data_IF_872183846614
#
_entry.id   IF_872183846614
#
_cell.length_a   1.000
_cell.length_b   1.000
_cell.length_c   1.000
_cell.angle_alpha   90.00
_cell.angle_beta   90.00
_cell.angle_gamma   90.00
#
_symmetry.space_group_name_H-M   'P 1'
#
loop_
_entity.id
_entity.type
_entity.pdbx_description
1 polymer ?
#
# COMPACT_ATOMS: atom_id res chain seq x y z
N UNK A 1 -13.99 18.05 -4.82
CA UNK A 1 -13.38 18.78 -3.58
C UNK A 1 -11.96 17.94 -3.87
N UNK A 2 -10.87 18.53 -4.19
CA UNK A 2 -9.61 18.11 -4.85
C UNK A 2 -8.63 18.90 -3.16
N UNK A 3 -8.84 17.48 -1.94
CA UNK A 3 -8.01 18.32 -1.20
C UNK A 3 -6.66 18.12 -1.37
N UNK A 4 -6.04 19.00 -1.77
CA UNK A 4 -4.84 18.98 -2.14
C UNK A 4 -4.40 19.48 -1.33
N UNK A 5 -3.25 18.70 -0.10
CA UNK A 5 -2.56 18.58 1.18
C UNK A 5 -1.21 19.09 0.58
N UNK A 6 -1.57 20.31 0.31
CA UNK A 6 -0.16 20.63 0.28
C UNK A 6 1.39 20.85 0.55
N UNK A 7 1.40 20.12 1.59
CA UNK A 7 2.30 19.71 2.67
C UNK A 7 3.09 18.18 2.39
N UNK A 8 4.45 18.28 1.86
CA UNK A 8 4.90 17.08 1.81
C UNK A 8 5.38 16.36 2.98
N UNK A 9 4.94 17.49 4.07
CA UNK A 9 5.10 16.61 5.63
C UNK A 9 4.08 16.30 5.92
N UNK A 10 3.10 16.17 5.49
CA UNK A 10 1.73 15.11 5.77
C UNK A 10 2.33 13.62 5.23
N UNK A 11 3.12 13.41 4.10
CA UNK A 11 2.93 12.26 3.40
C UNK A 11 4.32 11.63 3.79
N UNK A 12 5.05 11.92 4.91
CA UNK A 12 5.91 11.68 5.57
C UNK A 12 6.37 11.41 6.72
N UNK A 13 6.81 10.63 7.12
CA UNK A 13 7.11 10.05 8.64
C UNK A 13 8.10 10.44 9.36
N UNK A 14 8.15 10.75 10.30
CA UNK A 14 9.74 11.72 11.28
C UNK A 14 10.55 10.70 11.14
N UNK A 15 10.48 9.28 11.46
CA UNK A 15 11.44 8.07 11.62
C UNK A 15 11.66 7.95 10.03
N UNK A 16 11.44 8.09 8.93
CA UNK A 16 11.72 7.78 7.90
C UNK A 16 13.18 8.55 6.78
N UNK A 17 14.12 7.53 7.31
CA UNK A 17 15.81 8.01 7.17
C UNK A 17 15.72 7.72 5.63
N UNK A 18 14.55 7.60 4.80
CA UNK A 18 14.67 7.65 3.40
C UNK A 18 15.01 9.56 2.91
N UNK A 19 15.84 9.64 2.02
CA UNK A 19 16.61 11.07 1.52
C UNK A 19 15.84 11.51 0.62
N UNK A 20 15.06 12.75 0.64
CA UNK A 20 14.90 12.82 -1.06
C UNK A 20 15.75 13.14 -1.91
N UNK A 21 15.05 12.61 -3.33
CA UNK A 21 16.17 12.94 -4.42
C UNK A 21 15.43 13.51 -5.62
N UNK A 22 16.86 14.20 -6.36
CA UNK A 22 16.58 14.76 -7.62
C UNK A 22 16.80 13.38 -8.61
N UNK A 23 15.76 13.50 -9.46
CA UNK A 23 15.62 12.75 -10.57
C UNK A 23 15.62 13.32 -11.59
N UNK A 24 16.09 14.56 -12.12
CA UNK A 24 16.15 15.54 -12.91
C UNK A 24 14.48 16.36 -12.22
N UNK A 25 13.65 15.77 -11.59
CA UNK A 25 13.03 16.94 -10.70
C UNK A 25 13.02 16.33 -9.67
N UNK A 26 12.82 17.38 -8.95
CA UNK A 26 12.57 17.39 -6.99
C UNK A 26 11.20 16.51 -6.67
N UNK A 27 11.45 15.36 -6.23
CA UNK A 27 10.52 14.35 -5.86
C UNK A 27 11.04 14.59 -4.08
N UNK A 28 9.30 14.39 -3.52
CA UNK A 28 9.81 14.42 -2.11
C UNK A 28 9.60 12.72 -1.07
N UNK A 29 10.42 12.26 -0.49
CA UNK A 29 10.21 10.96 -0.03
C UNK A 29 8.35 10.86 0.58
N UNK A 30 8.15 9.79 0.03
CA UNK A 30 6.68 9.15 0.59
C UNK A 30 6.88 8.41 1.51
N UNK A 31 5.98 8.27 2.64
CA UNK A 31 6.24 6.86 3.57
C UNK A 31 5.58 6.23 3.55
N UNK A 32 4.10 6.57 2.82
CA UNK A 32 2.92 5.97 3.16
C UNK A 32 1.99 5.61 1.66
N UNK A 33 1.43 4.42 1.33
CA UNK A 33 1.05 3.99 0.16
C UNK A 33 -0.28 3.43 0.57
N UNK A 34 -1.29 3.83 -0.84
CA UNK A 34 -2.74 3.29 -0.77
C UNK A 34 -2.59 2.02 -1.03
N UNK A 35 -4.52 1.54 -0.39
CA UNK A 35 -4.34 -0.30 -0.48
C UNK A 35 -4.96 0.25 -1.78
N UNK A 36 -4.67 -0.66 -2.80
CA UNK A 36 -5.20 -0.74 -4.14
C UNK A 36 -6.63 -1.44 -4.61
N UNK A 37 -7.29 -1.77 -3.56
CA UNK A 37 -8.21 -2.36 -3.38
C UNK A 37 -9.40 -1.29 -3.46
N UNK A 38 -8.68 -0.36 -3.03
CA UNK A 38 -9.52 1.35 -2.54
C UNK A 38 -10.14 1.92 -4.36
N UNK A 39 -9.18 1.29 -5.20
CA UNK A 39 -9.41 2.11 -6.32
C UNK A 39 -10.60 0.61 -7.45
N UNK A 40 -10.98 -0.29 -6.44
CA UNK A 40 -12.09 -1.25 -7.00
C UNK A 40 -13.41 -1.00 -6.57
N UNK A 41 -13.72 0.17 -5.51
CA UNK A 41 -15.23 0.64 -5.05
C UNK A 41 -15.41 1.83 -5.29
N UNK A 42 -16.77 2.18 -5.81
CA UNK A 42 -17.08 3.03 -6.20
C UNK A 42 -16.97 4.61 -4.88
N UNK A 43 -17.35 3.81 -3.72
CA UNK A 43 -17.90 5.14 -2.85
C UNK A 43 -16.60 4.40 -1.68
N UNK A 44 -15.48 5.07 -1.10
CA UNK A 44 -15.55 4.42 0.04
C UNK A 44 -15.74 4.42 1.43
N UNK A 45 -17.23 5.11 1.36
CA UNK A 45 -18.36 5.39 2.20
C UNK A 45 -19.17 3.83 2.31
N UNK A 46 -18.84 3.22 1.58
CA UNK A 46 -19.59 2.09 1.12
C UNK A 46 -19.06 1.05 1.87
N UNK A 47 -18.03 1.27 2.48
CA UNK A 47 -17.37 0.20 2.87
C UNK A 47 -17.65 -0.19 4.13
N UNK A 48 -18.67 -1.63 4.58
CA UNK A 48 -19.28 -2.20 6.03
C UNK A 48 -18.21 -1.91 7.08
N UNK A 49 -16.97 -2.14 6.67
CA UNK A 49 -16.09 -2.16 8.28
C UNK A 49 -15.14 -0.82 7.96
N UNK A 50 -15.75 0.10 7.58
CA UNK A 50 -14.19 1.04 7.06
C UNK A 50 -13.12 1.35 8.97
N UNK A 51 -14.12 1.28 9.70
CA UNK A 51 -12.68 0.98 10.90
C UNK A 51 -11.67 -0.10 10.86
N UNK A 52 -12.09 -0.76 9.98
CA UNK A 52 -10.85 -2.45 10.30
C UNK A 52 -10.32 -2.07 8.74
N UNK A 53 -11.13 -1.87 7.43
CA UNK A 53 -10.29 -1.71 6.41
C UNK A 53 -9.45 -1.14 6.24
N UNK A 54 -8.17 -1.15 5.54
CA UNK A 54 -6.30 -0.33 5.50
C UNK A 54 -6.99 0.84 4.51
N UNK A 55 -7.13 1.63 4.55
CA UNK A 55 -6.45 3.02 3.61
C UNK A 55 -4.97 3.42 3.36
N UNK A 56 -4.72 3.50 4.08
CA UNK A 56 -2.91 4.27 4.39
C UNK A 56 -2.29 2.77 4.76
N UNK A 57 -0.97 2.68 4.51
CA UNK A 57 -0.25 1.55 5.16
C UNK A 57 1.60 2.12 5.13
N UNK A 58 2.39 2.08 6.21
CA UNK A 58 3.87 2.54 5.42
C UNK A 58 4.47 1.43 4.55
N UNK A 59 5.31 2.90 3.93
CA UNK A 59 6.20 2.06 2.91
C UNK A 59 7.61 3.17 2.98
N UNK A 60 8.58 2.35 2.62
CA UNK A 60 9.71 3.01 2.34
C UNK A 60 10.53 2.94 0.93
N UNK A 61 11.27 4.36 0.84
CA UNK A 61 12.07 3.74 -0.80
C UNK A 61 11.39 4.76 -1.89
N UNK A 62 10.02 5.07 -1.42
CA UNK A 62 9.50 5.82 -2.31
C UNK A 62 9.38 7.13 -2.80
N UNK A 63 10.02 7.92 -3.45
CA UNK A 63 9.57 9.16 -4.06
C UNK A 63 8.24 9.96 -5.26
N UNK A 64 7.67 10.48 -4.83
CA UNK A 64 6.94 10.63 -5.47
C UNK A 64 6.76 12.83 -5.34
N UNK A 65 5.97 12.91 -6.55
CA UNK A 65 5.51 14.41 -6.66
C UNK A 65 4.30 15.28 -6.32
N UNK A 66 4.37 15.13 -4.81
CA UNK A 66 3.12 14.92 -4.45
C UNK A 66 2.58 16.58 -4.32
N UNK A 67 3.33 17.37 -4.66
CA UNK A 67 2.98 19.16 -4.47
C UNK A 67 2.46 19.35 -5.90
N UNK A 68 2.27 18.71 -7.24
CA UNK A 68 1.60 18.55 -8.29
C UNK A 68 0.50 18.02 -8.59
N UNK A 69 -0.30 18.37 -9.19
CA UNK A 69 -1.74 18.03 -9.11
C UNK A 69 -1.39 16.29 -9.64
N UNK A 70 -1.91 15.31 -9.48
CA UNK A 70 -1.99 13.55 -10.07
C UNK A 70 -0.60 13.32 -10.64
N UNK A 71 0.50 13.90 -9.62
CA UNK A 71 1.34 13.26 -9.00
C UNK A 71 2.68 13.69 -10.85
N UNK A 72 1.85 14.60 -11.56
CA UNK A 72 2.17 14.87 -12.60
C UNK A 72 1.86 13.70 -13.83
N UNK A 73 1.28 12.51 -13.51
CA UNK A 73 1.11 11.78 -14.54
C UNK A 73 0.74 12.15 -15.96
N UNK A 74 -0.58 13.42 -15.77
CA UNK A 74 -0.72 13.67 -17.24
C UNK A 74 -0.49 14.10 -17.68
N UNK A 75 1.26 14.39 -17.30
CA UNK A 75 2.07 15.56 -18.66
C UNK A 75 3.45 14.20 -18.82
N UNK A 76 3.74 13.27 -18.29
CA UNK A 76 4.50 12.22 -18.68
C UNK A 76 4.15 11.76 -19.98
N UNK A 77 5.84 12.12 -20.57
CA UNK A 77 6.31 12.42 -22.09
C UNK A 77 7.30 11.26 -22.13
N UNK A 78 8.05 10.82 -21.21
CA UNK A 78 9.42 9.45 -20.80
C UNK A 78 9.41 9.03 -19.42
N UNK A 79 9.77 7.74 -19.62
CA UNK A 79 9.75 6.46 -18.89
C UNK A 79 10.63 6.72 -17.34
N UNK A 80 9.69 7.69 -16.37
CA UNK A 80 11.40 7.97 -15.20
C UNK A 80 10.35 8.48 -14.22
N UNK A 81 9.14 8.56 -14.38
CA UNK A 81 8.40 9.17 -13.14
C UNK A 81 7.96 8.51 -12.06
N UNK A 82 8.22 8.58 -10.89
CA UNK A 82 7.37 7.84 -9.84
C UNK A 82 6.27 8.52 -9.01
N UNK A 83 6.00 7.87 -8.48
CA UNK A 83 3.79 7.97 -8.30
C UNK A 83 3.89 7.26 -6.64
N UNK A 84 3.11 7.80 -5.71
CA UNK A 84 3.33 7.25 -4.24
C UNK A 84 2.53 5.66 -4.76
N UNK A 85 3.21 4.79 -3.90
CA UNK A 85 2.89 3.37 -4.23
C UNK A 85 1.03 3.12 -3.71
N UNK A 86 1.30 2.02 -4.65
CA UNK A 86 -0.64 1.04 -3.77
C UNK A 86 0.16 -0.29 -4.18
N UNK A 87 -1.30 -0.76 -3.17
CA UNK A 87 -0.37 -2.31 -2.83
C UNK A 87 -1.50 -2.73 -2.20
N UNK A 88 -1.81 -4.04 -1.91
CA UNK A 88 -2.78 -4.88 -1.40
C UNK A 88 -2.03 -5.30 0.09
N UNK A 89 -0.80 -5.05 0.45
CA UNK A 89 -0.25 -6.30 0.99
C UNK A 89 0.58 -7.20 0.83
N UNK A 90 0.04 -7.73 -0.88
CA UNK A 90 0.77 -9.25 -0.88
C UNK A 90 2.17 -8.68 -1.68
N UNK A 91 3.42 -9.70 -1.97
CA UNK A 91 4.46 -8.97 -2.37
C UNK A 91 4.55 -9.36 -3.93
N UNK A 92 4.57 -8.18 -4.24
CA UNK A 92 4.71 -7.59 -5.97
C UNK A 92 3.42 -6.87 -6.59
N UNK A 93 2.62 -6.72 -5.57
CA UNK A 93 1.41 -5.82 -5.71
C UNK A 93 1.86 -4.36 -5.52
N UNK A 94 2.88 -4.56 -4.57
CA UNK A 94 3.62 -2.55 -4.21
C UNK A 94 4.08 -2.34 -5.53
N UNK A 95 3.40 -1.26 -6.59
CA UNK A 95 3.32 -0.83 -7.46
C UNK A 95 3.62 1.29 -7.37
N UNK A 96 4.93 1.73 -7.75
CA UNK A 96 4.92 2.86 -7.19
C UNK A 96 5.88 3.82 -8.19
N UNK A 97 6.27 3.14 -9.49
CA UNK A 97 6.51 3.34 -10.46
C UNK A 97 6.08 3.03 -11.78
N UNK A 98 6.10 4.26 -13.18
CA UNK A 98 5.36 4.15 -14.28
C UNK A 98 6.01 3.00 -15.42
N UNK A 99 7.23 3.33 -15.14
CA UNK A 99 7.97 1.84 -16.35
C UNK A 99 9.46 1.35 -15.97
N UNK A 100 10.23 0.08 -15.94
CA UNK A 100 11.16 -0.43 -15.49
C UNK A 100 12.52 0.53 -15.54
N UNK A 101 13.19 0.46 -14.31
CA UNK A 101 14.49 1.18 -14.13
C UNK A 101 15.57 1.03 -15.32
N UNK A 102 15.66 2.19 -15.89
CA UNK A 102 16.55 2.81 -17.11
C UNK A 102 18.15 2.10 -16.99
N UNK A 103 18.47 0.98 -15.94
CA UNK A 103 19.59 0.61 -15.42
C UNK A 103 19.96 -0.39 -14.18
N UNK A 104 20.80 -0.97 -14.16
CA UNK A 104 21.04 -1.30 -12.78
C UNK A 104 21.51 -0.72 -11.74
N UNK A 105 20.87 -0.58 -11.17
CA UNK A 105 20.89 0.35 -9.84
C UNK A 105 19.90 1.67 -9.68
N UNK A 106 19.14 1.89 -10.77
CA UNK A 106 17.98 3.15 -11.25
C UNK A 106 16.68 2.50 -10.47
N UNK A 107 16.69 1.52 -10.19
CA UNK A 107 15.18 0.93 -9.43
C UNK A 107 15.51 1.44 -8.18
N UNK A 108 14.69 2.34 -7.89
CA UNK A 108 13.85 3.19 -6.73
C UNK A 108 12.78 1.73 -6.22
N UNK A 109 13.27 1.03 -5.44
CA UNK A 109 12.52 -0.38 -5.32
C UNK A 109 11.84 0.52 -3.93
N UNK A 110 10.04 0.41 -4.12
CA UNK A 110 9.27 0.81 -2.89
C UNK A 110 8.79 -0.64 -2.34
N UNK A 111 9.52 -0.85 -0.28
CA UNK A 111 9.00 -1.83 -0.39
C UNK A 111 7.48 -1.03 0.79
N UNK A 112 7.06 -2.14 1.34
CA UNK A 112 6.59 -2.59 2.64
C UNK A 112 6.99 -2.62 3.94
N UNK A 113 6.95 -0.96 4.70
CA UNK A 113 7.75 -0.84 6.04
C UNK A 113 6.83 -1.54 7.05
N UNK A 114 5.73 -2.01 6.94
CA UNK A 114 5.03 -2.69 7.71
C UNK A 114 5.65 -4.33 8.58
N UNK A 115 6.53 -4.94 7.87
CA UNK A 115 6.65 -6.12 8.10
C UNK A 115 6.17 -7.11 7.22
N UNK A 116 6.25 -8.56 7.53
CA UNK A 116 5.86 -8.97 6.81
C UNK A 116 4.08 -9.57 7.25
N UNK A 117 2.83 -9.26 6.74
CA UNK A 117 1.39 -9.64 7.01
C UNK A 117 0.97 -11.08 7.09
N UNK A 118 0.15 -11.50 8.19
CA UNK A 118 -0.23 -12.89 8.25
C UNK A 118 -0.12 -13.91 6.69
N UNK A 119 -1.17 -13.54 5.87
CA UNK A 119 -1.37 -14.16 4.78
C UNK A 119 -0.53 -13.50 3.36
N UNK A 120 0.56 -12.48 3.73
CA UNK A 120 1.50 -11.94 2.82
C UNK A 120 2.29 -13.57 2.16
N UNK A 121 1.59 -13.92 0.39
CA UNK A 121 2.60 -14.90 -0.01
C UNK A 121 4.03 -14.72 -0.75
N UNK A 122 4.75 -15.17 -0.24
CA UNK A 122 6.45 -15.01 -1.28
C UNK A 122 6.26 -15.54 -2.20
N UNK A 123 6.74 -15.02 -3.36
CA UNK A 123 6.98 -15.95 -4.96
C UNK A 123 7.96 -15.26 -5.20
N UNK A 124 9.13 -15.52 -4.89
CA UNK A 124 10.28 -15.38 -5.09
C UNK A 124 11.12 -14.42 -5.06
N UNK A 125 10.42 -12.95 -4.43
CA UNK A 125 11.14 -11.83 -4.40
C UNK A 125 10.71 -11.38 -2.86
N UNK A 126 11.15 -10.13 -2.21
CA UNK A 126 10.68 -9.65 -1.11
C UNK A 126 10.27 -8.04 -1.11
N UNK A 127 9.08 -7.94 -1.21
CA UNK A 127 8.73 -6.08 -0.81
C UNK A 127 8.57 -5.67 0.24
N UNK A 128 9.25 -7.22 1.69
CA UNK A 128 8.84 -6.35 2.82
C UNK A 128 10.85 -6.26 3.01
N UNK A 129 11.21 -5.28 2.38
CA UNK A 129 12.51 -5.50 3.25
C UNK A 129 13.16 -4.35 4.59
N UNK A 130 12.33 -3.73 5.32
CA UNK A 130 12.20 -3.40 6.50
C UNK A 130 11.69 -4.70 7.51
N UNK A 131 12.61 -5.55 7.71
CA UNK A 131 12.29 -6.15 9.21
C UNK A 131 13.59 -6.09 10.49
N UNK A 132 13.08 -5.63 11.41
CA UNK A 132 11.52 -4.95 11.61
C UNK A 132 10.78 -4.02 11.28
N UNK A 133 9.66 -3.92 11.11
CA UNK A 133 9.36 -2.32 10.73
C UNK A 133 9.17 -1.38 11.48
N UNK A 134 9.00 -0.08 10.92
CA UNK A 134 9.44 1.24 11.06
C UNK A 134 9.46 1.38 12.71
N UNK A 135 8.19 1.03 13.14
CA UNK A 135 7.80 1.42 14.44
C UNK A 135 7.38 0.63 15.73
N UNK A 136 9.11 -0.11 16.16
CA UNK A 136 8.95 -1.11 17.23
C UNK A 136 8.59 -1.82 17.23
N UNK A 137 8.41 -3.06 15.97
CA UNK A 137 7.59 -4.19 15.63
C UNK A 137 6.42 -3.91 14.79
N UNK A 138 5.92 -2.84 15.21
CA UNK A 138 4.07 -2.25 14.33
C UNK A 138 4.81 -1.05 12.92
N UNK A 139 3.66 -0.93 12.78
CA UNK A 139 3.65 0.32 11.77
C UNK A 139 2.49 0.72 12.19
N UNK A 140 2.02 1.90 11.51
CA UNK A 140 1.20 3.07 11.21
C UNK A 140 0.12 2.39 10.51
N UNK A 141 -1.17 2.65 10.36
CA UNK A 141 -2.23 2.48 9.36
C UNK A 141 -3.27 3.76 9.89
N UNK A 142 -3.63 3.95 8.55
CA UNK A 142 -4.78 4.47 8.30
C UNK A 142 -6.17 3.82 8.09
N UNK A 143 -7.12 3.73 8.84
CA UNK A 143 -8.51 2.89 8.09
C UNK A 143 -9.48 3.95 7.22
N UNK A 144 -10.52 3.12 6.55
CA UNK A 144 -11.02 3.55 5.44
C UNK A 144 -11.84 5.19 6.25
N UNK A 145 -12.13 4.87 7.50
CA UNK A 145 -12.54 5.81 8.34
C UNK A 145 -11.83 6.90 8.94
N UNK A 146 -10.91 6.77 8.51
CA UNK A 146 -9.74 7.84 8.65
C UNK A 146 -9.15 7.61 10.27
N UNK A 147 -9.22 6.90 11.19
CA UNK A 147 -8.16 6.14 12.49
C UNK A 147 -7.02 5.78 12.06
N UNK A 148 -6.33 6.25 12.70
CA UNK A 148 -4.59 6.16 12.25
C UNK A 148 -4.59 4.68 13.79
N UNK A 149 -4.29 3.55 13.46
CA UNK A 149 -3.86 2.59 13.80
C UNK A 149 -2.84 2.57 14.01
N UNK A 150 -1.77 1.61 14.72
CA UNK A 150 -0.57 1.48 15.21
C UNK A 150 -0.93 -0.26 15.33
N UNK A 151 -0.10 -1.29 14.58
CA UNK A 151 -0.05 -2.87 14.49
C UNK A 151 0.81 -3.50 14.12
N UNK A 152 0.99 -4.46 14.69
CA UNK A 152 2.19 -5.52 14.05
C UNK A 152 1.56 -5.76 13.13
N UNK A 153 2.92 -6.63 11.91
CA UNK A 153 2.32 -7.32 10.91
C UNK A 153 1.30 -8.34 10.87
N UNK A 154 1.78 -9.61 11.73
CA UNK A 154 0.85 -10.15 11.93
C UNK A 154 -0.41 -10.19 12.65
N UNK A 155 -1.02 -9.07 12.89
CA UNK A 155 -2.22 -8.40 13.10
C UNK A 155 -2.59 -8.01 11.83
N UNK A 156 -2.39 -7.96 10.73
CA UNK A 156 -2.75 -7.50 9.38
C UNK A 156 -3.27 -8.25 8.60
N UNK A 157 -4.46 -8.76 8.19
CA UNK A 157 -4.62 -9.39 6.54
C UNK A 157 -4.44 -8.98 5.25
N UNK A 158 -3.23 -9.48 4.69
CA UNK A 158 -2.87 -8.77 3.16
C UNK A 158 -4.21 -9.61 2.13
N UNK A 159 -3.82 -8.56 0.62
CA UNK A 159 -4.25 -9.36 0.03
C UNK A 159 -5.71 -8.75 -1.12
N UNK A 160 -6.05 -9.32 -1.99
CA UNK A 160 -7.85 -9.11 -2.28
C UNK A 160 -8.88 -8.93 -1.93
N UNK A 161 -9.73 -8.00 -2.15
CA UNK A 161 -11.08 -8.24 -1.63
C UNK A 161 -11.09 -9.67 -1.41
N UNK A 162 -11.95 -9.81 -0.23
CA UNK A 162 -13.30 -11.22 0.51
C UNK A 162 -14.30 -10.90 -0.77
N UNK A 163 -15.09 -11.96 -0.81
CA UNK A 163 -15.98 -11.88 -1.63
C UNK A 163 -16.69 -11.75 -0.47
N UNK A 164 -17.34 -12.19 0.89
CA UNK A 164 -18.22 -11.59 1.68
C UNK A 164 -17.45 -11.50 2.95
N UNK A 165 -18.22 -10.58 3.89
CA UNK A 165 -17.37 -10.08 4.98
C UNK A 165 -16.99 -10.62 5.83
N UNK A 166 -17.75 -12.47 6.18
CA UNK A 166 -17.00 -13.30 6.92
C UNK A 166 -16.29 -13.90 6.25
N UNK A 167 -15.52 -13.89 5.00
CA UNK A 167 -14.80 -14.85 4.11
C UNK A 167 -13.34 -14.78 5.10
N UNK A 168 -12.65 -16.05 5.63
CA UNK A 168 -11.56 -16.16 6.15
C UNK A 168 -9.99 -15.59 5.26
N UNK A 169 -9.59 -15.32 5.87
CA UNK A 169 -8.14 -15.12 4.70
C UNK A 169 -7.49 -16.62 4.17
N UNK A 170 -7.34 -16.10 2.75
CA UNK A 170 -6.33 -17.10 2.26
C UNK A 170 -5.43 -16.84 1.70
N UNK A 171 -4.37 -17.84 1.47
CA UNK A 171 -2.68 -17.39 0.91
C UNK A 171 -2.63 -17.56 -0.67
N UNK A 172 -4.21 -18.05 -1.21
CA UNK A 172 -4.20 -18.23 -2.54
C UNK A 172 -5.64 -18.64 -2.81
N UNK A 173 -6.08 -18.43 -3.80
CA UNK A 173 -7.56 -18.54 -4.57
C UNK A 173 -8.44 -17.27 -4.67
N UNK A 174 -8.13 -15.72 -4.30
CA UNK A 174 -8.79 -15.25 -4.36
C UNK A 174 -9.64 -14.92 -5.23
N UNK A 175 -10.86 -14.51 -5.48
CA UNK A 175 -11.84 -14.22 -6.64
C UNK A 175 -11.43 -12.85 -7.00
N UNK A 176 -11.01 -12.12 -7.98
CA UNK A 176 -11.01 -10.89 -8.94
C UNK A 176 -11.62 -11.05 -10.53
N UNK A 177 -12.70 -9.63 -10.84
CA UNK A 177 -12.88 -9.71 -12.02
C UNK A 177 -13.26 -10.91 -12.92
N UNK A 178 -13.75 -11.61 -11.54
CA UNK A 178 -14.81 -13.09 -12.13
C UNK A 178 -13.85 -14.23 -11.90
N UNK A 179 -12.17 -13.72 -11.76
CA UNK A 179 -11.56 -14.90 -12.18
C UNK A 179 -11.07 -15.42 -10.58
N UNK A 180 -10.51 -16.74 -10.63
CA UNK A 180 -10.36 -17.31 -9.41
C UNK A 180 -8.23 -17.43 -9.53
N UNK A 181 -7.81 -16.14 -8.73
CA UNK A 181 -6.39 -16.36 -9.29
C UNK A 181 -5.77 -17.24 -8.08
N UNK A 182 -5.00 -18.32 -8.98
CA UNK A 182 -4.72 -19.43 -8.45
C UNK A 182 -3.87 -19.34 -7.09
N UNK A 183 -3.03 -17.99 -7.10
CA UNK A 183 -1.99 -17.88 -6.48
C UNK A 183 -1.51 -16.32 -5.85
N UNK A 184 -2.66 -15.53 -6.00
CA UNK A 184 -3.42 -14.32 -5.19
C UNK A 184 -3.64 -14.25 -3.82
N UNK A 185 -3.44 -14.29 -3.03
CA UNK A 185 -3.88 -14.07 -1.61
C UNK A 185 -5.19 -13.33 -1.39
N UNK A 186 -6.34 -13.45 -0.69
CA UNK A 186 -7.33 -12.90 0.00
C UNK A 186 -7.08 -12.29 1.28
N UNK A 187 -7.78 -10.89 1.45
CA UNK A 187 -7.66 -10.76 2.74
C UNK A 187 -8.61 -11.55 3.35
N UNK A 188 -9.11 -10.94 4.93
CA UNK A 188 -9.85 -11.40 5.68
C UNK A 188 -11.24 -10.42 5.44
N UNK A 189 -12.39 -10.95 5.15
CA UNK A 189 -13.30 -10.00 5.35
C UNK A 189 -13.70 -9.15 6.60
N UNK A 190 -14.02 -8.15 6.53
CA UNK A 190 -13.79 -6.86 7.64
C UNK A 190 -14.92 -7.30 9.05
N UNK A 191 -16.14 -8.62 8.80
CA UNK A 191 -16.69 -8.89 10.10
C UNK A 191 -15.75 -9.71 10.70
N UNK A 192 -14.98 -10.63 10.56
CA UNK A 192 -14.02 -11.69 10.83
C UNK A 192 -13.25 -10.82 12.17
N UNK A 193 -12.76 -11.47 13.26
CA UNK A 193 -12.19 -10.53 14.70
C UNK A 193 -10.90 -11.18 14.80
N UNK A 194 -10.27 -12.34 13.53
CA UNK A 194 -9.12 -12.69 13.67
C UNK A 194 -7.67 -11.45 13.42
N UNK A 195 -8.18 -10.49 12.60
CA UNK A 195 -6.74 -9.48 12.78
C UNK A 195 -7.30 -7.88 12.79
N UNK A 196 -6.39 -7.39 13.34
CA UNK A 196 -7.12 -6.01 13.66
C UNK A 196 -7.77 -5.33 12.92
N UNK A 197 -6.65 -5.26 11.51
CA UNK A 197 -6.77 -4.66 9.91
C UNK A 197 -7.11 -5.77 9.40
N UNK A 198 -7.55 -5.13 7.50
CA UNK A 198 -7.76 -5.83 6.58
C UNK A 198 -7.24 -5.07 5.12
N UNK A 199 -6.57 -5.67 4.41
CA UNK A 199 -7.05 -5.02 3.02
C UNK A 199 -7.90 -5.12 2.55
N UNK A 200 -9.18 -5.69 2.62
CA UNK A 200 -10.66 -6.33 2.42
C UNK A 200 -11.09 -4.98 2.54
N UNK A 201 -11.84 -4.40 1.89
CA UNK A 201 -13.15 -3.64 1.92
C UNK A 201 -14.55 -4.49 2.01
N UNK A 202 -14.57 -5.44 1.75
CA UNK A 202 -16.25 -5.97 2.36
C UNK A 202 -15.67 -6.61 3.71
#
# INVERSE_FOLDING_TARGET
>A
VFSYVKSPAVFRCPSDGTDSKTMGVTAETVSYGLNSNSAKVKQLAQTAYGSRSVLLFEITGNHARVTVPDEEMSTITSSGYQVTAIGDGTQGSLLSQIYPSAGPGDGIVTYYATGRMDNSQTDGGDDYKTTPPRHSEGANYVAVDGHAIWSVASQVSAGGNAKEPNDPQKRTGCSGLGTTYTRWPCAEGGALSQHKLTFSLQ
#
